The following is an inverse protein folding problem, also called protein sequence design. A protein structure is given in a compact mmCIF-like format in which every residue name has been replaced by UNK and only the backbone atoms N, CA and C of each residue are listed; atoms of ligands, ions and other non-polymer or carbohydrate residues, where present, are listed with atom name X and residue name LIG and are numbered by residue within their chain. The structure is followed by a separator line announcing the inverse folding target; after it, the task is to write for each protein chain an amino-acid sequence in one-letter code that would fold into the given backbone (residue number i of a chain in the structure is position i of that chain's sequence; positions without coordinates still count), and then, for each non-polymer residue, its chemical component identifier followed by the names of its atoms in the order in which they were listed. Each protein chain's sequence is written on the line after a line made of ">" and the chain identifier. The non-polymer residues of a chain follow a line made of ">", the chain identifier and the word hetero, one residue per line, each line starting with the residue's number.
data_IF_632124799710
#
_entry.id   IF_632124799710
#
_cell.length_a   1.000
_cell.length_b   1.000
_cell.length_c   1.000
_cell.angle_alpha   90.00
_cell.angle_beta   90.00
_cell.angle_gamma   90.00
#
_symmetry.space_group_name_H-M   'P 1'
#
loop_
_entity.id
_entity.type
_entity.pdbx_description
1 polymer ?
#
# COMPACT_ATOMS: atom_id res chain seq x y z
N UNK A 1 -1.37 0.02 -51.26
CA UNK A 1 -0.82 1.18 -50.38
C UNK A 1 -0.06 -0.02 -49.23
N UNK A 2 1.36 -0.34 -49.24
CA UNK A 2 2.45 -1.02 -47.65
C UNK A 2 2.05 0.11 -47.31
N UNK A 3 1.33 0.52 -45.75
CA UNK A 3 1.53 1.30 -44.73
C UNK A 3 2.79 1.16 -44.12
N UNK A 4 3.98 1.68 -44.24
CA UNK A 4 5.15 1.44 -42.96
C UNK A 4 4.67 2.01 -41.80
N UNK A 5 4.71 0.72 -40.85
CA UNK A 5 4.67 1.22 -39.47
C UNK A 5 6.03 1.52 -39.51
N UNK A 6 6.17 2.38 -38.08
CA UNK A 6 7.72 3.00 -37.35
C UNK A 6 7.62 1.77 -36.01
N UNK A 7 9.06 2.15 -35.64
CA UNK A 7 9.25 1.48 -33.92
C UNK A 7 8.25 1.70 -32.90
N UNK A 8 7.20 2.11 -33.29
CA UNK A 8 6.30 2.42 -32.19
C UNK A 8 5.43 1.71 -32.33
N UNK A 9 4.77 2.05 -33.65
CA UNK A 9 3.98 0.85 -34.17
C UNK A 9 4.19 -0.59 -33.46
N UNK A 10 5.52 -1.00 -34.51
CA UNK A 10 6.00 -2.20 -34.01
C UNK A 10 5.66 -2.96 -32.62
N UNK A 11 6.08 -1.93 -31.61
CA UNK A 11 5.86 -2.19 -30.18
C UNK A 11 4.75 -2.02 -29.80
N UNK A 12 4.18 -1.76 -30.15
CA UNK A 12 2.37 -1.94 -29.82
C UNK A 12 1.59 -3.13 -30.83
N UNK A 13 2.33 -3.52 -31.98
CA UNK A 13 1.58 -4.43 -32.50
C UNK A 13 1.57 -6.42 -31.93
N UNK A 14 3.52 -5.69 -31.25
CA UNK A 14 4.06 -6.49 -29.86
C UNK A 14 3.25 -7.14 -29.27
N UNK A 15 2.40 -6.22 -28.58
CA UNK A 15 1.82 -5.94 -27.33
C UNK A 15 0.16 -6.58 -27.50
N UNK A 16 -0.01 -5.97 -28.69
CA UNK A 16 -1.50 -6.74 -28.97
C UNK A 16 -1.62 -8.24 -29.17
N UNK A 17 -0.54 -8.26 -30.40
CA UNK A 17 0.29 -10.16 -30.55
C UNK A 17 -0.04 -11.19 -29.02
N UNK A 18 0.79 -10.05 -27.90
CA UNK A 18 0.83 -10.85 -27.02
C UNK A 18 2.77 -11.52 -27.17
N UNK A 19 3.31 -11.15 -27.93
CA UNK A 19 4.73 -11.81 -28.12
C UNK A 19 6.08 -10.77 -27.59
N UNK A 20 5.58 -9.86 -26.85
CA UNK A 20 6.72 -8.60 -26.70
C UNK A 20 7.43 -9.72 -25.10
N UNK A 21 8.54 -9.97 -25.34
CA UNK A 21 9.72 -10.54 -24.18
C UNK A 21 10.18 -9.74 -22.81
N UNK A 22 10.02 -8.32 -23.75
CA UNK A 22 10.64 -7.10 -22.85
C UNK A 22 9.09 -6.73 -21.61
N UNK A 23 8.25 -6.72 -22.18
CA UNK A 23 7.20 -6.37 -21.20
C UNK A 23 6.69 -7.79 -20.22
N UNK A 24 7.00 -8.73 -20.41
CA UNK A 24 6.87 -10.05 -19.77
C UNK A 24 7.86 -10.02 -18.74
N UNK A 25 9.01 -9.42 -18.73
CA UNK A 25 10.29 -9.75 -17.59
C UNK A 25 9.88 -7.91 -16.79
N UNK A 26 9.63 -7.25 -17.23
CA UNK A 26 9.71 -5.35 -17.24
C UNK A 26 9.59 -5.60 -15.84
N UNK A 27 8.23 -5.88 -15.89
CA UNK A 27 7.60 -5.57 -14.03
C UNK A 27 7.01 -6.95 -13.73
N UNK A 28 7.56 -6.48 -12.27
CA UNK A 28 6.57 -7.91 -11.25
C UNK A 28 5.25 -7.64 -10.97
N UNK A 29 4.89 -6.48 -11.12
CA UNK A 29 3.78 -5.31 -10.49
C UNK A 29 2.47 -5.52 -11.74
N UNK A 30 2.81 -5.87 -12.69
CA UNK A 30 2.01 -5.93 -13.57
C UNK A 30 1.86 -7.32 -14.54
N UNK A 31 0.72 -7.24 -14.64
CA UNK A 31 0.52 -8.45 -16.02
C UNK A 31 0.12 -8.19 -16.98
N UNK A 32 1.45 -8.80 -17.88
CA UNK A 32 0.89 -8.23 -19.58
C UNK A 32 -0.13 -8.95 -20.22
N UNK A 33 -0.71 -9.75 -19.56
CA UNK A 33 -2.20 -10.29 -20.14
C UNK A 33 -3.20 -9.75 -19.52
N UNK A 34 -3.31 -8.79 -18.94
CA UNK A 34 -4.37 -7.79 -18.68
C UNK A 34 -4.84 -7.06 -18.96
N UNK A 35 -6.22 -7.35 -20.22
CA UNK A 35 -6.42 -6.39 -20.99
C UNK A 35 -6.00 -4.42 -20.29
N UNK A 36 -6.59 -4.08 -19.52
CA UNK A 36 -6.04 -2.63 -18.91
C UNK A 36 -4.54 -2.27 -18.49
N UNK A 37 -3.64 -3.30 -18.54
CA UNK A 37 -2.43 -3.03 -18.75
C UNK A 37 -1.68 -3.11 -20.33
N UNK A 38 -2.24 -3.88 -20.78
CA UNK A 38 -1.49 -3.62 -22.72
C UNK A 38 -2.15 -2.41 -23.33
N UNK A 39 -3.43 -1.78 -22.52
CA UNK A 39 -3.93 -0.17 -22.82
C UNK A 39 -2.85 0.73 -22.07
N UNK A 40 -2.52 0.66 -20.86
CA UNK A 40 -1.14 1.99 -20.08
C UNK A 40 0.10 1.91 -20.94
N UNK A 41 0.52 0.24 -21.01
CA UNK A 41 1.37 0.10 -22.51
C UNK A 41 1.75 1.04 -23.63
N UNK A 42 0.53 0.77 -24.21
CA UNK A 42 -0.24 1.17 -25.33
C UNK A 42 0.09 2.66 -25.25
N UNK A 43 -0.48 3.30 -23.99
CA UNK A 43 -0.46 4.48 -24.00
C UNK A 43 1.04 5.13 -23.43
N UNK A 44 1.78 4.44 -22.66
CA UNK A 44 2.90 4.51 -22.47
C UNK A 44 3.71 5.18 -23.87
N UNK A 45 3.75 3.76 -24.58
CA UNK A 45 4.54 4.19 -25.83
C UNK A 45 4.48 4.97 -26.53
N UNK A 46 2.92 5.31 -26.97
CA UNK A 46 2.82 6.89 -27.70
C UNK A 46 3.28 7.78 -26.70
N UNK A 47 3.10 7.66 -25.32
CA UNK A 47 3.40 9.21 -24.73
C UNK A 47 5.02 9.17 -25.18
N UNK A 48 5.92 8.42 -24.70
CA UNK A 48 6.95 7.95 -24.91
C UNK A 48 7.90 8.76 -26.41
N UNK A 49 7.19 8.56 -27.45
CA UNK A 49 7.12 8.46 -28.67
C UNK A 49 6.99 10.11 -28.48
N UNK A 50 5.91 10.85 -28.04
CA UNK A 50 5.20 12.16 -28.41
C UNK A 50 6.53 13.33 -27.69
N UNK A 51 6.12 12.35 -26.50
CA UNK A 51 8.36 12.84 -25.28
C UNK A 51 9.33 13.51 -26.22
N UNK A 52 9.34 11.97 -26.97
CA UNK A 52 11.27 12.09 -27.61
C UNK A 52 11.18 12.68 -28.84
N UNK A 53 10.28 13.09 -29.91
CA UNK A 53 9.81 13.72 -31.20
C UNK A 53 9.44 15.52 -30.61
N UNK A 54 8.79 15.73 -29.53
CA UNK A 54 8.00 16.87 -30.08
C UNK A 54 8.37 17.77 -28.58
N UNK A 55 8.58 17.00 -27.57
CA UNK A 55 8.43 17.70 -26.01
C UNK A 55 9.48 17.65 -25.59
N UNK A 56 10.90 17.12 -26.04
CA UNK A 56 12.30 17.07 -25.53
C UNK A 56 12.89 18.32 -26.37
N UNK A 57 13.92 18.51 -25.79
CA UNK A 57 14.88 19.65 -27.03
C UNK A 57 15.49 18.30 -27.71
N UNK A 58 16.32 18.57 -28.42
CA UNK A 58 16.60 17.38 -29.66
C UNK A 58 18.13 16.97 -29.01
N UNK A 59 18.90 17.99 -28.29
CA UNK A 59 20.27 17.84 -27.44
C UNK A 59 20.05 16.80 -26.72
N UNK A 60 18.93 16.38 -25.81
CA UNK A 60 18.19 15.48 -24.85
C UNK A 60 18.25 14.38 -25.29
N UNK A 61 17.57 14.42 -26.23
CA UNK A 61 17.10 12.92 -26.90
C UNK A 61 18.17 12.18 -27.74
N UNK A 62 18.96 13.16 -28.24
CA UNK A 62 20.05 12.44 -28.74
C UNK A 62 21.22 12.28 -27.82
N UNK A 63 21.62 12.79 -26.57
CA UNK A 63 22.41 12.53 -25.42
C UNK A 63 21.65 11.36 -24.82
N UNK A 64 20.43 10.98 -24.81
CA UNK A 64 20.04 9.49 -24.13
C UNK A 64 20.34 8.64 -24.56
N UNK A 65 19.98 8.89 -26.11
CA UNK A 65 20.01 7.83 -27.29
C UNK A 65 21.42 7.32 -27.50
N UNK A 66 22.36 7.73 -26.92
CA UNK A 66 23.88 8.04 -27.14
C UNK A 66 24.38 7.12 -25.98
N UNK A 67 23.43 7.09 -24.94
CA UNK A 67 23.92 6.75 -23.40
C UNK A 67 24.62 7.51 -22.76
N UNK A 68 24.79 9.05 -23.51
CA UNK A 68 25.58 9.81 -22.20
C UNK A 68 24.94 9.93 -20.92
N UNK A 69 23.57 10.55 -21.34
CA UNK A 69 22.73 10.26 -20.32
C UNK A 69 21.35 9.66 -20.45
N UNK A 70 21.12 9.47 -18.80
CA UNK A 70 19.79 8.45 -19.05
C UNK A 70 18.64 9.56 -18.37
N UNK A 71 17.71 9.59 -19.27
CA UNK A 71 16.30 10.21 -19.06
C UNK A 71 14.99 9.08 -18.87
N UNK A 72 14.98 8.88 -17.53
CA UNK A 72 14.12 8.30 -17.11
C UNK A 72 12.63 8.85 -16.95
N UNK A 73 11.84 7.45 -17.90
CA UNK A 73 10.54 7.25 -17.29
C UNK A 73 9.55 8.77 -18.64
N UNK A 74 10.46 8.73 -19.66
CA UNK A 74 9.61 9.42 -20.33
C UNK A 74 8.52 9.37 -20.98
N UNK A 75 7.94 8.55 -20.95
CA UNK A 75 6.41 7.64 -21.10
C UNK A 75 5.51 8.44 -19.85
N UNK A 76 6.07 9.10 -18.84
CA UNK A 76 5.05 9.90 -17.94
C UNK A 76 5.45 11.53 -18.26
N UNK A 77 6.51 11.72 -19.07
CA UNK A 77 6.61 13.22 -19.17
C UNK A 77 5.84 14.04 -19.70
N UNK A 78 5.20 13.66 -20.70
CA UNK A 78 3.50 14.64 -21.42
C UNK A 78 2.45 14.59 -20.13
N UNK A 79 2.51 13.85 -18.94
CA UNK A 79 1.30 13.97 -18.35
C UNK A 79 1.75 14.52 -16.91
N UNK A 80 1.15 15.12 -15.91
CA UNK A 80 1.21 15.77 -14.73
C UNK A 80 1.12 14.61 -13.79
N UNK A 81 1.52 13.25 -13.49
CA UNK A 81 1.86 12.33 -13.03
C UNK A 81 2.89 12.45 -11.23
N UNK A 82 2.29 12.04 -10.62
CA UNK A 82 3.11 11.98 -9.56
C UNK A 82 4.10 10.53 -9.73
N UNK A 83 5.55 10.80 -9.60
CA UNK A 83 6.22 9.40 -8.68
C UNK A 83 6.27 8.48 -7.80
N UNK A 84 6.94 9.23 -6.68
CA UNK A 84 6.37 9.22 -5.06
C UNK A 84 6.13 9.69 -4.41
N UNK A 85 5.01 9.26 -3.60
CA UNK A 85 4.41 9.88 -2.50
C UNK A 85 4.67 9.71 -1.23
N UNK A 86 5.27 10.50 -0.22
CA UNK A 86 4.89 10.18 1.26
C UNK A 86 3.26 10.91 1.64
N UNK A 87 2.39 9.35 2.27
CA UNK A 87 1.07 9.78 2.45
C UNK A 87 0.91 9.93 3.60
N UNK A 88 0.24 11.08 4.11
CA UNK A 88 -0.32 11.25 5.66
C UNK A 88 -1.34 11.10 5.58
N UNK A 89 -1.48 9.74 6.02
CA UNK A 89 -2.02 9.13 6.68
C UNK A 89 -2.91 9.44 7.91
N UNK A 90 -2.04 10.54 8.73
CA UNK A 90 -2.24 11.16 9.98
C UNK A 90 -3.70 11.68 9.67
N UNK A 91 -3.43 13.13 9.13
CA UNK A 91 -3.93 13.98 8.72
C UNK A 91 -5.37 13.61 7.96
N UNK A 92 -5.47 12.12 6.91
CA UNK A 92 -6.34 11.91 5.89
C UNK A 92 -7.23 11.17 6.97
N UNK A 93 -6.94 10.60 8.55
CA UNK A 93 -7.81 9.15 9.22
C UNK A 93 -8.33 10.84 9.96
N UNK A 94 -7.31 11.28 10.84
CA UNK A 94 -7.68 11.83 11.93
C UNK A 94 -8.75 13.19 11.53
N UNK A 95 -8.57 13.64 10.30
CA UNK A 95 -9.50 14.84 9.56
C UNK A 95 -10.77 14.51 8.79
N UNK A 96 -10.49 13.63 8.34
CA UNK A 96 -11.58 13.06 6.88
C UNK A 96 -10.07 13.28 5.51
N UNK A 97 -11.00 12.23 4.66
CA UNK A 97 -10.26 13.02 3.28
C UNK A 97 -11.68 12.94 2.10
N UNK A 98 -10.83 12.93 0.86
CA UNK A 98 -12.01 12.47 -0.29
C UNK A 98 -11.39 11.91 -0.89
N UNK A 99 -12.43 10.97 -1.48
CA UNK A 99 -11.96 9.83 -2.09
C UNK A 99 -13.10 9.45 -2.94
N UNK A 100 -12.59 9.95 -4.54
CA UNK A 100 -13.25 9.90 -5.83
C UNK A 100 -14.77 10.59 -5.61
N UNK A 101 -14.68 11.78 -5.16
CA UNK A 101 -15.74 12.68 -4.41
C UNK A 101 -16.60 12.68 -3.73
N UNK A 102 -15.99 11.53 -3.10
CA UNK A 102 -16.80 11.64 -1.74
C UNK A 102 -15.94 11.34 -0.29
N UNK A 103 -16.96 12.75 0.73
CA UNK A 103 -16.44 12.79 1.94
C UNK A 103 -16.10 11.77 2.47
N UNK A 104 -14.97 10.59 3.39
CA UNK A 104 -14.59 10.02 3.95
C UNK A 104 -14.68 10.21 5.57
N UNK A 105 -14.91 10.03 6.18
CA UNK A 105 -14.76 10.67 7.32
C UNK A 105 -14.07 9.88 8.26
N UNK A 106 -13.54 10.56 9.40
CA UNK A 106 -13.00 10.09 11.19
C UNK A 106 -13.03 8.59 11.10
N UNK A 107 -12.48 7.16 11.32
CA UNK A 107 -12.53 6.05 11.67
C UNK A 107 -12.87 6.37 12.80
N UNK A 108 -13.84 4.87 13.28
CA UNK A 108 -14.74 4.80 14.28
C UNK A 108 -13.97 3.49 15.05
N UNK A 109 -12.74 2.94 14.64
CA UNK A 109 -12.70 1.61 14.80
C UNK A 109 -10.69 1.56 14.16
N UNK A 110 -10.30 0.31 15.06
CA UNK A 110 -9.14 0.27 14.10
C UNK A 110 -9.61 -0.61 12.59
N UNK A 111 -10.37 -1.33 12.72
CA UNK A 111 -10.76 -1.78 11.13
C UNK A 111 -11.12 -1.13 10.27
N UNK A 112 -11.86 0.05 10.82
CA UNK A 112 -12.18 0.82 9.48
C UNK A 112 -11.02 2.08 9.20
N UNK A 113 -10.66 1.94 10.32
CA UNK A 113 -9.01 3.03 9.92
C UNK A 113 -8.47 2.17 8.55
N UNK A 114 -7.83 1.14 9.21
CA UNK A 114 -7.58 0.11 7.66
C UNK A 114 -8.00 -0.33 6.88
N UNK A 115 -9.36 -0.04 6.70
CA UNK A 115 -10.13 0.00 5.48
C UNK A 115 -9.81 1.03 4.59
N UNK A 116 -10.25 2.74 4.83
CA UNK A 116 -9.99 3.14 4.79
C UNK A 116 -8.43 4.01 4.11
N UNK A 117 -7.51 3.34 5.32
CA UNK A 117 -6.24 3.25 4.62
C UNK A 117 -6.08 2.64 3.17
N UNK A 118 -6.30 1.20 2.71
CA UNK A 118 -6.53 0.60 1.67
C UNK A 118 -7.12 1.40 0.77
N UNK A 119 -7.67 2.03 0.87
CA UNK A 119 -9.00 2.67 -0.33
C UNK A 119 -7.40 3.84 -0.58
N UNK A 120 -7.34 4.22 0.46
CA UNK A 120 -6.12 5.80 0.01
C UNK A 120 -4.97 5.33 -0.90
N UNK A 121 -4.71 4.13 -0.28
CA UNK A 121 -3.10 3.19 -1.38
C UNK A 121 -3.75 3.12 -2.30
N UNK A 122 -4.65 3.00 -2.72
CA UNK A 122 -5.52 2.90 -4.46
C UNK A 122 -5.81 4.02 -5.17
N UNK A 123 -6.01 4.85 -4.59
CA UNK A 123 -6.27 6.15 -4.77
C UNK A 123 -5.06 6.78 -5.35
N UNK A 124 -3.87 6.46 -4.26
CA UNK A 124 -2.85 7.39 -4.55
C UNK A 124 -2.19 6.29 -5.52
N UNK A 125 -1.86 4.86 -5.69
CA UNK A 125 -1.54 4.22 -6.83
C UNK A 125 -2.02 4.13 -8.06
N UNK A 126 -3.54 4.70 -8.01
CA UNK A 126 -4.18 5.27 -9.87
C UNK A 126 -3.63 6.42 -9.86
N UNK A 127 -2.74 7.70 -8.89
CA UNK A 127 -2.56 8.85 -9.84
C UNK A 127 -1.22 9.09 -9.52
N UNK A 128 -0.61 7.75 -9.44
CA UNK A 128 0.87 7.85 -9.47
C UNK A 128 1.75 6.50 -10.89
N UNK A 129 3.14 7.20 -10.89
CA UNK A 129 3.76 5.65 -11.88
C UNK A 129 4.75 5.39 -10.82
N UNK A 130 4.86 5.63 -9.75
CA UNK A 130 6.40 5.18 -8.77
C UNK A 130 5.86 4.66 -7.34
N UNK A 131 6.21 4.74 -6.07
CA UNK A 131 6.11 3.94 -5.12
C UNK A 131 5.09 5.31 -4.07
N UNK A 132 4.67 4.55 -3.01
CA UNK A 132 4.31 5.19 -2.02
C UNK A 132 4.40 4.80 -0.55
N UNK A 133 4.63 5.76 0.17
CA UNK A 133 5.49 5.41 1.52
C UNK A 133 4.10 5.60 2.29
N UNK A 134 3.73 4.85 3.46
CA UNK A 134 2.73 4.78 4.65
C UNK A 134 3.41 4.56 6.26
N UNK A 135 3.22 5.25 7.28
CA UNK A 135 3.60 4.55 8.33
C UNK A 135 2.61 4.53 9.42
N UNK A 136 2.65 2.86 10.42
CA UNK A 136 1.48 2.21 10.68
C UNK A 136 1.55 2.96 11.93
N UNK A 137 1.97 3.76 12.32
CA UNK A 137 2.03 5.06 13.49
C UNK A 137 0.74 5.44 13.55
N UNK A 138 0.24 6.14 12.43
CA UNK A 138 -0.98 7.02 11.91
C UNK A 138 -2.33 5.90 11.90
N UNK A 139 -2.25 4.54 12.29
CA UNK A 139 -3.46 3.53 12.77
C UNK A 139 -3.35 3.75 13.79
N UNK A 140 -1.87 3.49 14.48
CA UNK A 140 -2.30 3.47 15.70
C UNK A 140 -3.23 3.86 17.13
N UNK A 141 -3.32 5.23 17.30
CA UNK A 141 -4.65 5.72 18.04
C UNK A 141 -5.75 5.66 17.61
N UNK A 142 -6.07 4.72 16.34
CA UNK A 142 -7.59 4.18 16.56
C UNK A 142 -7.81 2.39 17.13
N UNK A 143 -6.92 1.99 17.50
CA UNK A 143 -6.86 0.88 18.71
C UNK A 143 -7.25 1.21 19.86
N UNK A 144 -7.15 2.32 20.34
CA UNK A 144 -7.75 2.74 21.59
C UNK A 144 -9.27 3.34 21.54
N UNK A 145 -9.56 3.73 20.36
CA UNK A 145 -11.08 3.92 19.98
C UNK A 145 -11.54 2.30 20.14
N UNK A 146 -10.77 1.72 19.42
CA UNK A 146 -11.42 0.24 19.50
C UNK A 146 -11.46 -0.29 20.71
N UNK A 147 -10.62 -0.39 21.84
CA UNK A 147 -10.75 -0.74 23.02
C UNK A 147 -11.68 -0.17 23.97
N UNK A 148 -11.91 1.07 23.63
CA UNK A 148 -13.41 1.67 24.51
C UNK A 148 -14.41 1.07 24.19
N UNK A 149 -14.65 1.19 23.13
CA UNK A 149 -15.81 0.19 22.10
C UNK A 149 -16.20 -0.81 22.23
N UNK A 150 -15.23 -1.60 21.86
CA UNK A 150 -14.79 -3.10 22.52
C UNK A 150 -15.60 -2.95 24.45
N UNK A 151 -14.84 -2.27 24.85
CA UNK A 151 -14.97 -2.26 26.44
C UNK A 151 -16.60 -2.24 26.50
N UNK A 152 -16.68 -0.57 26.14
CA UNK A 152 -18.55 -0.37 26.46
C UNK A 152 -19.59 -1.95 26.02
N UNK A 153 -19.05 -2.28 24.86
CA UNK A 153 -19.74 -3.34 24.47
C UNK A 153 -20.06 -4.73 25.11
N UNK A 154 -18.45 -4.89 25.78
CA UNK A 154 -18.58 -5.95 26.55
C UNK A 154 -19.35 -5.79 28.09
N UNK A 155 -19.47 -4.37 28.88
CA UNK A 155 -20.01 -4.21 29.47
C UNK A 155 -21.86 -4.22 29.40
N UNK A 156 -22.11 -3.72 28.10
CA UNK A 156 -23.23 -4.14 27.97
C UNK A 156 -23.71 -5.41 27.78
N UNK A 157 -22.95 -6.31 27.04
CA UNK A 157 -23.49 -7.98 27.00
C UNK A 157 -23.09 -8.11 28.29
N UNK A 158 -22.52 -7.96 29.62
CA UNK A 158 -22.39 -8.96 31.05
C UNK A 158 -23.88 -7.94 31.40
N UNK A 159 -24.59 -6.80 31.17
CA UNK A 159 -25.84 -6.58 31.95
C UNK A 159 -26.86 -7.21 31.80
N UNK A 160 -27.04 -6.99 30.40
CA UNK A 160 -27.93 -7.93 29.70
C UNK A 160 -28.35 -9.26 29.81
N UNK A 161 -26.76 -9.97 29.99
CA UNK A 161 -27.10 -11.25 30.61
C UNK A 161 -27.60 -11.40 32.42
N UNK A 162 -27.01 -10.32 32.89
CA UNK A 162 -27.03 -10.25 34.40
C UNK A 162 -26.59 -11.22 35.16
N UNK A 163 -24.74 -10.89 34.81
CA UNK A 163 -23.59 -11.03 34.73
C UNK A 163 -22.93 -10.23 35.90
N UNK A 164 -22.27 -10.56 36.95
CA UNK A 164 -21.71 -9.74 37.20
C UNK A 164 -20.20 -9.13 36.57
N UNK A 165 -19.78 -8.16 36.62
CA UNK A 165 -18.81 -7.56 36.02
C UNK A 165 -17.30 -7.60 36.87
N UNK A 166 -16.85 -8.35 36.57
CA UNK A 166 -15.42 -8.45 37.19
C UNK A 166 -13.99 -7.69 35.82
N UNK A 167 -13.50 -6.77 36.43
CA UNK A 167 -12.71 -5.76 36.05
C UNK A 167 -11.06 -6.76 35.04
N UNK A 168 -10.94 -7.98 35.84
CA UNK A 168 -9.62 -8.09 35.29
C UNK A 168 -10.29 -9.57 34.64
N UNK A 169 -11.38 -10.16 34.07
CA UNK A 169 -11.77 -10.82 33.22
C UNK A 169 -12.15 -10.07 31.81
N UNK A 170 -13.45 -8.73 32.21
CA UNK A 170 -13.42 -8.13 31.31
C UNK A 170 -12.20 -7.40 30.46
N UNK A 171 -10.82 -7.02 31.21
CA UNK A 171 -9.84 -6.59 30.71
C UNK A 171 -9.32 -7.56 29.80
N UNK A 172 -9.03 -8.66 30.19
CA UNK A 172 -8.64 -9.99 29.56
C UNK A 172 -9.71 -10.66 28.31
N UNK A 173 -11.08 -9.49 28.42
CA UNK A 173 -12.41 -10.42 27.48
C UNK A 173 -12.14 -9.24 25.94
N UNK A 174 -11.47 -7.92 26.40
CA UNK A 174 -11.10 -6.91 25.60
C UNK A 174 -9.92 -6.70 24.84
N UNK A 175 -9.03 -7.32 25.64
CA UNK A 175 -7.67 -7.41 24.90
C UNK A 175 -7.86 -8.67 24.26
N UNK A 176 -8.43 -9.56 24.17
CA UNK A 176 -8.68 -10.83 23.34
C UNK A 176 -9.06 -9.94 22.45
N UNK A 177 -10.31 -9.38 22.25
CA UNK A 177 -11.18 -8.64 20.95
C UNK A 177 -10.40 -8.05 20.62
N UNK A 178 -9.54 -7.27 20.60
CA UNK A 178 -9.02 -6.24 20.57
C UNK A 178 -7.49 -6.52 19.55
N UNK A 179 -7.12 -7.90 19.98
CA UNK A 179 -5.96 -8.59 19.15
C UNK A 179 -6.35 -9.15 17.78
N UNK A 180 -7.67 -10.30 18.31
CA UNK A 180 -8.47 -10.21 17.05
C UNK A 180 -9.19 -9.19 16.08
N UNK A 181 -9.26 -7.96 16.31
CA UNK A 181 -9.69 -7.06 15.16
C UNK A 181 -8.26 -6.38 14.72
N UNK A 182 -7.02 -6.04 15.35
CA UNK A 182 -6.00 -5.50 15.10
C UNK A 182 -5.38 -6.92 13.87
N UNK A 183 -5.59 -8.11 14.12
CA UNK A 183 -5.51 -9.34 13.23
C UNK A 183 -6.17 -8.85 11.85
N UNK A 184 -7.58 -8.88 12.27
CA UNK A 184 -8.30 -8.77 11.09
C UNK A 184 -8.03 -7.56 10.25
N UNK A 185 -7.68 -6.07 10.94
CA UNK A 185 -6.96 -5.08 9.98
C UNK A 185 -5.82 -5.10 9.51
N UNK A 186 -5.00 -5.99 9.74
CA UNK A 186 -3.41 -6.18 9.48
C UNK A 186 -3.93 -7.70 7.78
N UNK A 187 -4.54 -7.82 8.22
CA UNK A 187 -5.03 -9.15 7.37
C UNK A 187 -5.42 -8.43 5.94
N UNK A 188 -6.28 -7.34 6.31
CA UNK A 188 -6.98 -6.46 5.52
C UNK A 188 -6.22 -5.74 4.57
N UNK A 189 -4.76 -4.91 5.27
CA UNK A 189 -4.08 -4.33 4.61
C UNK A 189 -2.97 -4.89 3.84
N UNK A 190 -2.92 -6.20 3.92
CA UNK A 190 -1.52 -7.63 3.84
C UNK A 190 -2.43 -7.72 2.35
N UNK A 191 -3.94 -8.24 2.52
CA UNK A 191 -4.53 -9.08 1.41
C UNK A 191 -4.90 -7.91 0.37
N UNK A 192 -5.32 -6.91 0.55
CA UNK A 192 -5.63 -5.43 -0.18
C UNK A 192 -4.60 -4.96 -1.28
N UNK A 193 -3.99 -4.81 -0.40
CA UNK A 193 -1.97 -4.51 -1.33
C UNK A 193 -2.26 -5.51 -2.58
N UNK A 194 -1.97 -7.09 -2.20
CA UNK A 194 -1.66 -7.76 -3.16
C UNK A 194 -2.62 -8.13 -4.40
N UNK A 195 -3.65 -8.19 -3.64
CA UNK A 195 -5.07 -8.35 -4.82
C UNK A 195 -5.65 -7.51 -5.74
N UNK A 196 -5.47 -6.01 -5.18
CA UNK A 196 -5.84 -4.51 -5.70
C UNK A 196 -4.91 -4.88 -7.22
N UNK A 197 -5.87 -4.35 -8.12
CA UNK A 197 -5.32 -3.92 -9.15
C UNK A 197 -5.76 -2.41 -9.45
N UNK A 198 -4.58 -0.80 -9.32
CA UNK A 198 -5.54 -0.08 -9.83
C UNK A 198 -5.75 0.18 -11.30
N UNK A 199 -6.31 1.61 -11.42
CA UNK A 199 -6.84 1.80 -12.88
C UNK A 199 -5.79 1.79 -14.45
N UNK A 200 -4.57 1.81 -13.55
CA UNK A 200 -3.50 1.60 -14.95
C UNK A 200 -2.85 -0.05 -14.57
N UNK A 201 -3.57 -0.80 -14.38
CA UNK A 201 -3.20 -2.46 -13.62
C UNK A 201 -2.28 -2.91 -13.13
N UNK A 202 -1.54 -1.78 -12.08
CA UNK A 202 -0.52 -2.12 -11.71
C UNK A 202 -1.22 -2.53 -10.17
N UNK A 203 0.14 -3.44 -9.58
CA UNK A 203 -0.44 -3.32 -7.87
C UNK A 203 0.28 -2.20 -7.09
N UNK A 204 -0.22 -1.83 -5.88
CA UNK A 204 0.21 -0.75 -5.54
C UNK A 204 1.71 -1.06 -4.86
N UNK A 205 2.31 -0.13 -4.96
CA UNK A 205 3.74 -0.29 -4.71
C UNK A 205 3.65 0.49 -3.62
N UNK A 206 4.07 0.06 -2.29
CA UNK A 206 4.01 0.46 -1.19
C UNK A 206 4.96 0.24 -0.02
N UNK A 207 5.61 0.98 0.70
CA UNK A 207 6.61 0.49 1.79
C UNK A 207 5.89 1.26 2.78
N UNK A 208 6.02 0.07 3.74
CA UNK A 208 5.59 0.54 4.91
C UNK A 208 6.70 0.94 6.33
N UNK A 209 6.30 1.93 6.91
CA UNK A 209 7.24 1.87 8.10
C UNK A 209 6.48 1.59 9.25
N UNK A 210 7.32 1.08 10.06
CA UNK A 210 7.28 0.58 11.08
C UNK A 210 8.09 1.20 12.29
N UNK A 211 8.33 2.34 12.92
CA UNK A 211 8.84 3.37 13.81
C UNK A 211 8.09 3.38 14.85
N UNK A 212 8.55 3.05 16.34
CA UNK A 212 8.36 2.82 17.45
C UNK A 212 7.92 4.36 18.13
N UNK A 213 9.12 5.00 17.70
CA UNK A 213 9.23 6.24 18.17
C UNK A 213 8.68 7.43 17.65
N UNK A 214 8.03 6.75 16.67
CA UNK A 214 7.05 8.15 15.81
C UNK A 214 5.79 8.15 16.70
N UNK A 215 5.46 7.44 17.59
CA UNK A 215 4.21 7.29 18.74
C UNK A 215 4.22 8.62 19.69
N UNK A 216 3.29 8.81 19.85
CA UNK A 216 2.94 10.62 20.65
C UNK A 216 3.18 10.50 22.32
N UNK A 217 2.88 8.89 22.59
CA UNK A 217 2.81 8.51 23.93
C UNK A 217 2.96 7.01 24.09
N UNK A 218 3.21 6.83 25.61
CA UNK A 218 3.44 5.30 25.70
C UNK A 218 2.26 3.78 25.33
N UNK A 219 1.47 4.62 25.62
CA UNK A 219 0.34 3.55 25.18
C UNK A 219 0.04 3.44 23.67
N UNK A 220 0.40 4.72 22.93
CA UNK A 220 0.08 4.18 21.36
C UNK A 220 1.59 3.18 20.65
N UNK A 221 2.41 4.20 21.30
CA UNK A 221 3.87 2.78 21.33
C UNK A 221 3.31 1.30 21.71
N UNK A 222 3.04 1.22 22.51
CA UNK A 222 2.38 -0.36 22.76
C UNK A 222 1.10 -0.54 22.28
N UNK A 223 0.50 0.17 21.79
CA UNK A 223 -0.51 -0.48 20.55
C UNK A 223 0.34 -0.48 19.24
N UNK A 224 1.29 0.18 18.76
CA UNK A 224 1.88 0.17 17.65
C UNK A 224 2.60 -1.06 17.56
N UNK A 225 3.71 -1.24 18.76
CA UNK A 225 4.19 -2.60 18.73
C UNK A 225 3.51 -3.73 18.21
N UNK A 226 1.86 -3.89 18.67
CA UNK A 226 1.22 -4.74 18.53
C UNK A 226 0.65 -5.38 17.45
N UNK A 227 0.90 -3.75 16.43
CA UNK A 227 0.54 -3.99 15.12
C UNK A 227 1.63 -4.30 14.22
N UNK A 228 2.89 -3.57 14.77
CA UNK A 228 4.14 -4.49 14.46
C UNK A 228 3.78 -5.82 13.94
N UNK A 229 3.80 -6.26 15.42
CA UNK A 229 4.01 -7.58 15.45
C UNK A 229 3.57 -8.62 14.54
N UNK A 230 2.19 -8.06 14.43
CA UNK A 230 0.98 -8.94 13.40
C UNK A 230 1.19 -8.92 12.30
N UNK A 231 1.73 -7.65 12.36
CA UNK A 231 2.16 -7.85 10.77
C UNK A 231 4.00 -8.13 9.82
N UNK A 232 4.48 -8.69 11.34
CA UNK A 232 5.52 -9.37 10.98
C UNK A 232 5.22 -10.95 10.92
N UNK A 233 3.80 -10.84 11.97
CA UNK A 233 3.48 -12.71 11.62
C UNK A 233 2.88 -12.93 11.10
N UNK A 234 1.99 -11.85 9.95
CA UNK A 234 1.86 -12.17 8.58
C UNK A 234 2.38 -12.28 7.76
N UNK A 235 3.27 -11.19 7.37
CA UNK A 235 4.44 -11.40 6.43
C UNK A 235 5.28 -12.52 6.62
N UNK A 236 5.81 -13.14 7.83
CA UNK A 236 5.79 -14.68 7.94
C UNK A 236 5.12 -15.91 7.32
N UNK A 237 3.75 -15.75 7.88
CA UNK A 237 2.86 -16.89 7.04
C UNK A 237 3.07 -16.72 5.56
N UNK A 238 3.04 -15.41 5.20
CA UNK A 238 2.47 -15.26 3.72
C UNK A 238 1.19 -15.04 3.10
N UNK A 239 0.67 -15.58 2.10
CA UNK A 239 -0.13 -15.61 1.43
C UNK A 239 -0.79 -16.87 0.50
N UNK A 240 -1.34 -17.58 0.43
CA UNK A 240 -1.41 -18.21 -0.94
C UNK A 240 -1.64 -18.09 -2.53
N UNK A 241 -0.83 -18.71 -3.19
CA UNK A 241 -1.14 -18.65 -5.05
C UNK A 241 -2.38 -19.45 -5.48
N UNK A 242 -2.62 -18.86 -6.49
CA UNK A 242 -3.10 -19.60 -7.00
C UNK A 242 -3.20 -21.23 -7.10
N UNK A 243 -2.19 -22.03 -6.58
CA UNK A 243 -1.68 -23.24 -6.29
C UNK A 243 -2.09 -23.98 -5.11
N UNK A 244 -2.65 -22.79 -4.07
CA UNK A 244 -2.53 -23.38 -2.99
C UNK A 244 -1.61 -23.10 -1.95
N UNK A 245 -0.43 -23.05 -2.68
CA UNK A 245 0.80 -22.47 -2.21
C UNK A 245 1.67 -21.53 -1.12
N UNK A 246 2.12 -21.53 -0.03
CA UNK A 246 2.05 -19.97 0.46
C UNK A 246 3.47 -19.74 0.04
N UNK A 247 3.39 -18.23 -0.18
CA UNK A 247 4.33 -17.35 -0.79
C UNK A 247 4.70 -16.34 0.27
N UNK A 248 5.96 -15.49 -0.18
CA UNK A 248 5.73 -14.54 0.92
C UNK A 248 5.74 -13.50 -0.54
N UNK A 249 4.73 -12.35 -0.06
CA UNK A 249 4.68 -11.41 -1.35
C UNK A 249 5.51 -9.95 -1.01
N UNK A 250 5.82 -9.19 -2.56
CA UNK A 250 6.58 -9.14 -2.60
C UNK A 250 6.64 -7.56 -1.98
N UNK A 251 5.18 -6.98 -1.89
CA UNK A 251 4.26 -6.00 -1.05
C UNK A 251 3.51 -6.45 -0.12
N UNK A 252 3.23 -5.26 0.51
CA UNK A 252 4.05 -3.92 0.92
C UNK A 252 5.63 -4.30 1.02
N UNK A 253 6.57 -3.35 1.01
CA UNK A 253 7.48 -3.63 1.42
C UNK A 253 7.58 -3.21 3.06
N UNK A 254 8.58 -3.79 3.67
CA UNK A 254 8.91 -3.31 5.63
C UNK A 254 9.84 -2.70 5.93
N UNK A 255 9.70 -1.53 5.72
CA UNK A 255 11.14 -1.29 7.13
C UNK A 255 10.64 -1.03 8.17
N UNK A 256 11.73 -1.48 9.31
CA UNK A 256 11.45 -1.79 10.37
C UNK A 256 12.63 -0.71 10.89
N UNK A 257 12.34 0.15 11.99
CA UNK A 257 13.24 1.32 12.34
C UNK A 257 14.13 1.06 13.92
N UNK A 258 15.46 0.63 13.10
CA UNK A 258 15.87 0.24 14.60
C UNK A 258 16.28 1.29 15.57
N UNK A 259 16.41 1.04 16.82
CA UNK A 259 16.76 2.48 17.99
C UNK A 259 17.04 1.73 18.89
N UNK A 260 17.45 2.07 19.90
CA UNK A 260 18.23 2.00 21.38
C UNK A 260 17.32 1.05 21.73
N UNK A 261 16.02 1.67 22.07
CA UNK A 261 15.05 1.02 23.04
C UNK A 261 14.34 -0.60 22.05
N UNK A 262 14.95 -0.88 20.77
CA UNK A 262 14.74 -2.25 20.07
C UNK A 262 15.41 -2.75 19.45
N UNK A 263 16.56 -2.27 20.00
CA UNK A 263 18.30 -3.37 19.61
C UNK A 263 18.61 -4.12 20.56
N UNK A 264 18.58 -3.85 21.58
CA UNK A 264 19.25 -4.02 22.85
C UNK A 264 18.31 -5.49 23.79
N UNK A 265 18.90 -6.38 24.30
CA UNK A 265 18.11 -7.55 24.40
C UNK A 265 17.27 -7.43 25.98
N UNK A 266 17.67 -6.14 26.71
CA UNK A 266 17.12 -5.90 27.86
C UNK A 266 16.39 -4.71 27.46
N UNK A 267 16.10 -4.59 26.16
CA UNK A 267 14.96 -3.44 25.73
C UNK A 267 13.49 -4.05 25.77
N UNK A 268 12.13 -3.10 26.23
CA UNK A 268 11.14 -3.04 26.14
C UNK A 268 10.64 -3.78 24.94
N UNK A 269 10.94 -3.17 23.84
CA UNK A 269 10.69 -3.64 22.60
C UNK A 269 11.90 -4.59 21.28
N UNK A 270 12.72 -5.79 22.57
CA UNK A 270 13.53 -6.15 21.78
C UNK A 270 13.12 -7.72 21.11
N UNK A 271 11.88 -8.10 21.75
CA UNK A 271 11.24 -9.33 20.84
C UNK A 271 10.58 -8.86 19.62
#
# INVERSE_FOLDING_TARGET
>A
LVRKSNTTDDKILSLIECNNEEVKQENSNKNPTVNSVQRDYMAGEVSKDITNRILLPQEIVEAHEQGIIHFHDTDYYAQHMHNCDLVDLENMLQNGTVISGTMIEKPHSFSTACNIATQIIAQVASNQYGGQSISLTHLAPFVQISREKIRKAAIEEMKEIGADIDEEKLSKLVEKRLREEIKKGVQMIQYQVVTLLTTNGQAPFVTVFMYLNEAKNDQEKADLAVIIEEVLRQRYQGVKNEDGVWITPAFPKLIYVLEEDNIREDSKYWY
#
